data_IF_761827040089
#
_entry.id   IF_761827040089
#
_cell.length_a   1.000
_cell.length_b   1.000
_cell.length_c   1.000
_cell.angle_alpha   90.00
_cell.angle_beta   90.00
_cell.angle_gamma   90.00
#
_symmetry.space_group_name_H-M   'P 1'
#
loop_
_entity.id
_entity.type
_entity.pdbx_description
1 polymer ?
#
# COMPACT_ATOMS: atom_id res chain seq x y z
N UNK A 1 -3.01 33.49 7.28
CA UNK A 1 -1.85 33.56 8.44
C UNK A 1 -0.45 32.86 7.32
N UNK A 2 -1.22 32.40 6.47
CA UNK A 2 0.17 31.10 5.55
C UNK A 2 0.93 32.56 5.18
N UNK A 3 2.19 32.82 5.59
CA UNK A 3 3.60 34.04 5.35
C UNK A 3 3.97 33.17 3.98
N UNK A 4 4.15 32.24 3.15
CA UNK A 4 4.26 32.17 2.04
C UNK A 4 3.25 32.11 0.73
N UNK A 5 2.15 32.70 0.98
CA UNK A 5 1.18 33.06 0.67
C UNK A 5 0.92 34.44 -0.28
N UNK A 6 1.29 34.28 -1.34
CA UNK A 6 1.49 36.03 -2.29
C UNK A 6 0.28 36.85 -1.60
N UNK A 7 0.84 38.12 -1.56
CA UNK A 7 -0.40 39.28 -0.85
C UNK A 7 -1.41 39.75 -1.47
N UNK A 8 -1.39 39.23 -2.91
CA UNK A 8 -2.73 38.92 -3.68
C UNK A 8 -3.58 38.46 -3.76
N UNK A 9 -3.05 36.93 -2.90
CA UNK A 9 -3.96 35.74 -2.94
C UNK A 9 -4.34 36.12 -1.14
N UNK A 10 -3.59 36.54 -0.28
CA UNK A 10 -3.87 36.59 0.94
C UNK A 10 -5.17 37.41 0.75
N UNK A 11 -5.29 38.65 0.28
CA UNK A 11 -6.79 39.40 -0.02
C UNK A 11 -8.05 38.99 -0.57
N UNK A 12 -7.63 37.61 -1.53
CA UNK A 12 -8.56 36.75 -2.15
C UNK A 12 -9.17 36.11 -0.61
N UNK A 13 -8.13 35.16 0.01
CA UNK A 13 -8.20 34.10 0.88
C UNK A 13 -9.09 35.32 2.35
N UNK A 14 -9.05 36.38 2.67
CA UNK A 14 -9.61 36.71 3.57
C UNK A 14 -10.97 37.47 2.95
N UNK A 15 -11.15 37.87 1.48
CA UNK A 15 -12.88 37.70 1.17
C UNK A 15 -13.20 36.60 1.04
N UNK A 16 -12.89 35.33 1.04
CA UNK A 16 -13.33 34.26 0.47
C UNK A 16 -13.65 33.44 1.33
N UNK A 17 -12.69 33.26 2.60
CA UNK A 17 -12.54 32.42 3.50
C UNK A 17 -11.58 31.22 3.42
N UNK A 18 -10.76 31.51 2.30
CA UNK A 18 -9.33 30.43 2.82
C UNK A 18 -9.21 30.51 0.68
N UNK A 19 -8.05 30.12 0.27
CA UNK A 19 -7.60 29.87 -0.70
C UNK A 19 -7.56 28.12 -1.09
N UNK A 20 -7.34 27.55 -1.97
CA UNK A 20 -7.11 26.21 -2.22
C UNK A 20 -5.81 26.03 -3.45
N UNK A 21 -4.81 25.58 -3.15
CA UNK A 21 -3.94 25.36 -4.21
C UNK A 21 -3.91 23.75 -4.73
N UNK A 22 -3.69 23.65 -5.93
CA UNK A 22 -3.64 22.14 -6.71
C UNK A 22 -1.83 22.06 -6.84
N UNK A 23 -1.01 20.92 -6.70
CA UNK A 23 0.23 21.53 -6.52
C UNK A 23 0.10 19.98 -7.47
N UNK A 24 1.48 20.28 -8.63
CA UNK A 24 1.68 19.69 -9.93
C UNK A 24 2.81 18.89 -8.92
N UNK A 25 2.86 17.16 -8.88
CA UNK A 25 3.48 16.24 -8.01
C UNK A 25 5.35 16.35 -9.01
N UNK A 26 5.22 16.96 -10.21
CA UNK A 26 6.34 16.89 -10.73
C UNK A 26 7.79 17.35 -9.99
N UNK A 27 7.31 18.27 -8.84
CA UNK A 27 8.34 18.43 -7.65
C UNK A 27 9.28 17.21 -7.14
N UNK A 28 7.81 16.62 -6.98
CA UNK A 28 8.55 15.60 -5.73
C UNK A 28 9.08 14.10 -6.16
N UNK A 29 9.16 14.23 -7.43
CA UNK A 29 9.79 12.51 -8.15
C UNK A 29 9.71 11.68 -7.50
N UNK A 30 8.59 11.35 -7.13
CA UNK A 30 8.25 9.66 -6.75
C UNK A 30 8.80 8.43 -7.31
N UNK A 31 9.40 7.53 -7.39
CA UNK A 31 9.36 6.69 -8.29
C UNK A 31 8.81 5.21 -7.66
N UNK A 32 8.36 4.13 -8.13
CA UNK A 32 7.91 2.67 -7.59
C UNK A 32 8.01 1.80 -8.27
N UNK A 33 9.22 0.79 -7.96
CA UNK A 33 9.69 -0.22 -8.57
C UNK A 33 8.91 -1.48 -7.74
N UNK A 34 8.59 -2.35 -8.87
CA UNK A 34 8.13 -3.93 -8.46
C UNK A 34 8.62 -4.62 -9.19
N UNK A 35 9.43 -5.79 -8.80
CA UNK A 35 9.77 -6.77 -9.34
C UNK A 35 9.08 -8.07 -8.78
N UNK A 36 8.66 -9.12 -9.74
CA UNK A 36 7.80 -10.25 -9.13
C UNK A 36 8.39 -11.38 -9.87
N UNK A 37 8.76 -12.27 -9.34
CA UNK A 37 8.91 -13.48 -9.53
C UNK A 37 8.23 -14.62 -9.01
N UNK A 38 7.93 -15.83 -10.12
CA UNK A 38 7.41 -16.76 -9.60
C UNK A 38 8.17 -18.01 -10.41
N UNK A 39 8.03 -19.30 -9.77
CA UNK A 39 8.29 -20.73 -9.76
C UNK A 39 7.30 -21.64 -9.37
N UNK A 40 7.12 -22.71 -9.98
CA UNK A 40 6.23 -23.33 -10.17
C UNK A 40 6.77 -24.97 -10.79
N UNK A 41 6.53 -25.97 -9.63
CA UNK A 41 6.95 -27.28 -9.73
C UNK A 41 5.98 -28.34 -10.13
N UNK A 42 5.32 -29.22 -10.91
CA UNK A 42 4.46 -30.07 -10.78
C UNK A 42 4.82 -31.49 -11.06
N UNK A 43 4.19 -32.57 -10.27
CA UNK A 43 4.48 -34.03 -10.61
C UNK A 43 3.40 -34.63 -10.75
N UNK A 44 2.52 -35.27 -11.86
CA UNK A 44 2.14 -36.44 -11.76
C UNK A 44 2.23 -37.61 -12.06
N UNK A 45 1.04 -38.38 -11.52
CA UNK A 45 1.01 -39.74 -12.00
C UNK A 45 -0.63 -40.31 -12.13
N UNK A 46 -1.00 -40.61 -13.34
CA UNK A 46 -2.25 -40.98 -14.24
C UNK A 46 -1.65 -42.72 -14.46
N UNK A 47 -2.78 -43.05 -14.57
CA UNK A 47 -3.07 -44.86 -15.13
C UNK A 47 -3.94 -45.04 -15.30
N UNK A 48 -4.76 -46.26 -15.94
CA UNK A 48 -5.19 -47.21 -15.98
C UNK A 48 -5.40 -48.42 -15.23
N UNK A 49 -6.23 -49.32 -14.55
CA UNK A 49 -6.85 -49.74 -14.35
C UNK A 49 -7.53 -51.16 -15.48
N UNK A 50 -6.83 -52.60 -15.22
CA UNK A 50 -7.49 -53.60 -16.51
C UNK A 50 -9.25 -53.66 -16.58
N UNK A 51 -9.66 -52.06 -16.38
CA UNK A 51 -10.89 -52.05 -16.59
C UNK A 51 -11.62 -50.83 -16.58
N UNK A 52 -12.62 -50.48 -16.50
CA UNK A 52 -13.01 -48.93 -17.14
C UNK A 52 -13.12 -48.06 -15.61
N UNK A 53 -11.60 -48.08 -15.15
CA UNK A 53 -11.34 -47.36 -13.97
C UNK A 53 -9.92 -46.93 -13.90
N UNK A 54 -9.84 -45.67 -13.75
CA UNK A 54 -8.62 -44.70 -14.31
C UNK A 54 -8.17 -43.59 -12.74
N UNK A 55 -6.87 -43.47 -12.67
CA UNK A 55 -6.82 -42.59 -11.53
C UNK A 55 -5.52 -41.29 -11.93
N UNK A 56 -5.61 -40.77 -11.23
CA UNK A 56 -4.60 -38.90 -11.07
C UNK A 56 -3.91 -38.85 -9.97
N UNK A 57 -2.85 -38.91 -9.71
CA UNK A 57 -1.92 -37.93 -8.22
C UNK A 57 -1.44 -36.98 -8.63
N UNK A 58 -1.33 -35.89 -8.47
CA UNK A 58 -0.30 -35.08 -8.70
C UNK A 58 -0.26 -34.11 -7.46
N UNK A 59 0.82 -33.67 -7.50
CA UNK A 59 1.40 -32.41 -6.41
C UNK A 59 2.07 -31.72 -6.78
N UNK A 60 1.45 -30.40 -6.84
CA UNK A 60 2.05 -28.97 -6.78
C UNK A 60 2.79 -28.09 -5.99
N UNK A 61 3.89 -27.66 -6.35
CA UNK A 61 4.69 -26.75 -5.41
C UNK A 61 4.63 -25.72 -5.69
N UNK A 62 4.64 -23.83 -5.95
CA UNK A 62 5.08 -22.86 -5.99
C UNK A 62 5.55 -21.97 -5.01
N UNK A 63 6.31 -21.02 -5.52
CA UNK A 63 6.81 -19.73 -4.59
C UNK A 63 6.97 -18.20 -5.38
N UNK A 64 6.31 -17.83 -4.91
CA UNK A 64 5.72 -16.58 -5.59
C UNK A 64 6.60 -15.38 -4.57
N UNK A 65 7.43 -14.68 -5.45
CA UNK A 65 8.32 -13.22 -4.60
C UNK A 65 8.02 -12.14 -5.08
N UNK A 66 7.66 -11.10 -4.83
CA UNK A 66 7.17 -9.38 -4.67
C UNK A 66 7.80 -8.96 -3.91
N UNK A 67 9.20 -8.00 -4.47
CA UNK A 67 9.69 -7.19 -3.88
C UNK A 67 9.22 -5.87 -4.52
N UNK A 68 9.08 -4.76 -3.70
CA UNK A 68 8.40 -3.26 -4.00
C UNK A 68 9.79 -2.26 -3.47
N UNK A 69 9.98 -1.07 -4.06
CA UNK A 69 10.66 0.09 -3.69
C UNK A 69 9.79 1.16 -4.08
N UNK A 70 9.68 2.11 -3.26
CA UNK A 70 9.19 3.43 -3.50
C UNK A 70 9.95 4.24 -3.08
N UNK A 71 10.68 5.40 -3.69
CA UNK A 71 11.33 6.81 -3.32
C UNK A 71 10.58 7.67 -3.13
N UNK A 72 11.12 8.66 -2.11
CA UNK A 72 10.34 10.26 -2.12
C UNK A 72 8.77 10.30 -1.49
N UNK A 73 8.29 8.78 -1.01
CA UNK A 73 7.04 8.64 -0.48
C UNK A 73 6.47 9.70 0.48
N UNK A 74 5.64 10.41 0.12
CA UNK A 74 4.83 11.84 1.16
C UNK A 74 4.57 10.88 2.41
N UNK A 75 5.06 11.67 3.38
CA UNK A 75 4.52 10.80 5.02
C UNK A 75 3.27 12.41 4.94
N UNK A 76 2.13 11.39 4.80
CA UNK A 76 1.18 12.31 4.89
C UNK A 76 0.86 13.35 6.39
N UNK A 77 0.99 12.99 7.57
CA UNK A 77 0.97 13.66 8.74
C UNK A 77 1.73 14.89 8.40
N UNK A 78 3.40 15.10 8.45
CA UNK A 78 4.41 15.58 8.27
C UNK A 78 3.86 16.20 6.96
N UNK A 79 3.70 16.19 5.78
CA UNK A 79 3.09 17.13 4.51
C UNK A 79 1.95 17.83 5.02
N UNK A 80 0.69 17.58 5.56
CA UNK A 80 -0.01 18.38 6.15
C UNK A 80 0.23 19.44 7.18
N UNK A 81 1.13 18.93 7.98
CA UNK A 81 1.83 19.87 9.14
C UNK A 81 3.15 20.92 8.96
N UNK A 82 3.79 20.29 7.53
CA UNK A 82 4.54 21.24 6.83
C UNK A 82 3.53 22.38 5.56
N UNK A 83 2.74 22.04 5.34
CA UNK A 83 2.29 22.73 4.49
C UNK A 83 1.18 24.44 5.18
N UNK A 84 0.52 23.77 6.51
CA UNK A 84 0.44 24.65 7.50
C UNK A 84 1.23 25.48 8.41
N UNK A 85 1.83 26.12 7.14
CA UNK A 85 3.33 27.23 7.85
C UNK A 85 2.04 28.31 8.01
N UNK A 86 2.61 29.64 9.68
CA UNK A 86 2.36 30.62 9.96
C UNK A 86 3.79 31.46 10.18
N UNK A 87 3.46 32.47 10.28
CA UNK A 87 4.66 33.35 11.34
C UNK A 87 5.14 32.98 12.56
N UNK A 88 6.35 32.81 12.84
CA UNK A 88 6.21 32.73 13.61
C UNK A 88 6.31 33.70 15.30
N UNK A 89 5.69 33.75 16.39
CA UNK A 89 5.11 34.91 17.08
C UNK A 89 6.28 36.01 17.59
N UNK A 90 7.67 35.26 17.87
CA UNK A 90 8.87 35.89 18.41
C UNK A 90 9.62 36.78 17.23
N UNK A 91 10.20 35.56 16.34
CA UNK A 91 10.94 35.88 15.02
C UNK A 91 10.60 36.45 13.66
N UNK A 92 9.17 35.96 13.73
CA UNK A 92 8.14 36.62 12.33
C UNK A 92 8.77 35.38 11.15
N UNK A 93 9.40 34.88 11.31
CA UNK A 93 10.12 33.64 10.64
C UNK A 93 8.46 32.58 10.12
N UNK A 94 8.88 32.30 8.49
CA UNK A 94 7.95 31.22 8.39
C UNK A 94 7.94 30.09 9.47
N UNK A 95 7.16 29.17 9.97
CA UNK A 95 7.11 27.87 10.43
C UNK A 95 6.22 27.76 10.76
N UNK A 96 5.99 26.02 11.17
CA UNK A 96 4.61 24.91 10.97
C UNK A 96 3.77 25.43 12.37
N UNK A 97 2.66 25.43 11.94
CA UNK A 97 1.80 25.73 12.96
C UNK A 97 1.99 24.55 14.38
N UNK A 98 2.12 23.92 14.01
CA UNK A 98 2.27 22.41 14.96
C UNK A 98 3.47 22.94 15.76
N UNK A 99 4.47 23.72 15.37
CA UNK A 99 5.23 24.23 16.16
C UNK A 99 4.76 25.43 17.44
N UNK A 100 4.11 25.96 16.95
CA UNK A 100 3.82 27.24 17.38
C UNK A 100 2.67 27.03 18.66
N UNK A 101 1.70 26.12 18.20
CA UNK A 101 0.56 25.88 18.82
C UNK A 101 0.44 24.09 18.80
N UNK A 102 1.01 23.02 19.50
CA UNK A 102 0.74 22.01 19.37
C UNK A 102 -0.37 21.06 19.56
N UNK A 103 -1.61 22.11 19.79
CA UNK A 103 -3.16 21.67 20.34
C UNK A 103 -3.92 21.71 19.22
N UNK A 104 -2.95 22.50 18.09
CA UNK A 104 -3.92 23.48 16.92
C UNK A 104 -4.35 22.15 16.17
N UNK A 105 -5.78 22.25 16.12
CA UNK A 105 -5.42 20.92 14.53
C UNK A 105 -4.86 21.25 13.89
N UNK A 106 -4.33 20.32 12.32
CA UNK A 106 -3.96 20.72 11.61
C UNK A 106 -5.18 21.10 10.40
N UNK A 107 -4.69 22.46 9.82
CA UNK A 107 -5.82 23.04 9.24
C UNK A 107 -6.38 22.00 7.87
N UNK A 108 -7.29 21.08 7.74
CA UNK A 108 -7.94 20.36 7.12
C UNK A 108 -6.96 19.37 6.35
N UNK A 109 -7.29 17.73 7.37
CA UNK A 109 -7.16 16.77 7.16
C UNK A 109 -8.08 15.81 5.50
N UNK A 110 -7.27 15.63 4.53
CA UNK A 110 -8.18 15.35 3.37
C UNK A 110 -9.41 13.88 3.88
N UNK A 111 -8.73 13.23 5.38
CA UNK A 111 -9.20 12.43 5.10
C UNK A 111 -10.29 11.99 6.55
N UNK A 112 -10.80 13.21 7.15
CA UNK A 112 -11.43 13.35 8.18
C UNK A 112 -10.73 12.62 9.59
N UNK A 113 -9.56 12.71 9.90
CA UNK A 113 -8.71 12.39 10.62
C UNK A 113 -8.75 13.36 11.94
N UNK A 114 -8.67 12.91 13.06
CA UNK A 114 -8.97 13.84 14.34
C UNK A 114 -7.68 14.49 14.19
N UNK A 115 -8.01 16.03 14.48
CA UNK A 115 -7.26 16.87 15.01
C UNK A 115 -6.24 16.86 15.45
N UNK A 116 -5.95 15.98 16.15
CA UNK A 116 -5.05 15.61 17.27
C UNK A 116 -5.36 14.70 17.67
N UNK A 117 -4.57 13.20 17.46
CA UNK A 117 -3.88 11.90 17.82
C UNK A 117 -2.34 11.86 17.82
N UNK A 118 -2.14 11.50 19.11
CA UNK A 118 -0.77 11.51 19.53
C UNK A 118 -0.35 10.09 18.45
N UNK A 119 -0.96 9.22 18.45
CA UNK A 119 -1.16 7.70 18.25
C UNK A 119 -0.96 7.71 17.08
N UNK A 120 -1.06 8.89 15.81
CA UNK A 120 -1.35 8.93 14.11
C UNK A 120 -0.17 9.70 13.66
N UNK A 121 0.29 10.27 14.56
CA UNK A 121 1.82 11.44 13.71
C UNK A 121 3.40 10.43 14.07
N UNK A 122 3.71 10.71 13.13
CA UNK A 122 5.08 10.21 13.06
C UNK A 122 5.94 11.23 13.66
N UNK A 123 5.65 12.16 14.03
CA UNK A 123 6.43 13.39 15.08
C UNK A 123 5.30 13.59 15.83
N UNK A 124 6.41 14.32 16.78
CA UNK A 124 6.02 15.06 18.27
C UNK A 124 5.22 16.67 17.89
N UNK A 125 4.21 17.06 17.70
CA UNK A 125 4.14 18.53 18.02
C UNK A 125 4.49 19.38 18.72
N UNK A 126 5.32 20.49 18.49
CA UNK A 126 5.88 21.28 19.53
C UNK A 126 7.41 20.73 19.80
N UNK A 127 7.91 19.57 19.45
CA UNK A 127 9.23 19.31 19.18
C UNK A 127 10.43 20.10 18.30
N UNK A 128 9.55 20.76 17.67
CA UNK A 128 10.51 21.87 16.42
C UNK A 128 11.27 21.11 15.59
N UNK A 129 11.06 19.67 15.28
CA UNK A 129 11.29 18.94 14.23
C UNK A 129 10.57 19.62 12.65
N UNK A 130 9.10 19.97 12.86
CA UNK A 130 8.96 20.41 11.45
C UNK A 130 9.09 21.68 10.31
N UNK A 131 9.60 21.19 9.60
CA UNK A 131 10.08 22.29 8.69
C UNK A 131 8.90 22.78 8.08
N UNK A 132 8.65 24.38 7.63
CA UNK A 132 7.73 24.74 6.60
C UNK A 132 8.05 24.53 5.28
N UNK A 133 7.14 24.22 4.45
CA UNK A 133 7.05 24.05 3.25
C UNK A 133 6.18 25.18 2.40
N UNK A 134 7.05 26.02 1.14
CA UNK A 134 6.26 26.61 0.78
C UNK A 134 5.54 26.48 -0.72
N UNK A 135 4.79 25.78 -0.72
CA UNK A 135 3.74 25.22 -1.45
C UNK A 135 3.25 26.11 -2.82
N UNK A 136 3.41 27.76 -2.48
CA UNK A 136 2.77 28.48 -3.31
C UNK A 136 3.59 29.48 -4.07
N UNK A 137 5.31 29.19 -4.32
CA UNK A 137 6.48 29.32 -4.89
C UNK A 137 7.12 28.33 -6.18
N UNK A 138 6.36 27.22 -6.26
CA UNK A 138 6.46 26.49 -7.36
C UNK A 138 7.42 25.50 -7.01
N UNK A 139 8.40 24.43 -7.54
CA UNK A 139 9.37 23.76 -6.99
C UNK A 139 10.54 25.21 -6.70
N UNK A 140 10.64 25.75 -6.84
CA UNK A 140 11.54 26.54 -6.40
C UNK A 140 11.82 27.11 -4.93
N UNK A 141 10.36 26.88 -4.22
CA UNK A 141 9.65 27.18 -2.69
C UNK A 141 10.13 26.19 -2.07
N UNK A 142 10.79 24.83 -2.59
CA UNK A 142 10.97 23.39 -1.72
C UNK A 142 12.26 23.58 -1.28
N UNK A 143 11.99 23.83 -0.02
CA UNK A 143 13.67 23.87 0.52
C UNK A 143 13.83 22.07 0.64
N UNK A 144 15.24 21.29 0.45
CA UNK A 144 15.73 20.51 0.44
C UNK A 144 15.22 19.76 1.89
N UNK A 145 15.54 20.35 3.12
CA UNK A 145 15.06 20.00 4.29
C UNK A 145 13.99 19.94 4.54
N UNK A 146 12.95 20.61 3.99
CA UNK A 146 11.77 20.22 4.17
C UNK A 146 11.19 18.93 3.44
N UNK A 147 11.65 18.89 2.15
CA UNK A 147 11.30 17.68 1.21
C UNK A 147 12.01 16.62 2.16
N UNK A 148 12.98 16.37 2.86
CA UNK A 148 13.58 15.36 3.36
C UNK A 148 12.88 15.21 4.79
N UNK A 149 12.08 15.90 5.34
CA UNK A 149 11.59 15.80 6.56
C UNK A 149 10.03 14.79 5.93
N UNK A 150 9.35 15.52 4.92
CA UNK A 150 7.89 15.03 4.29
C UNK A 150 8.28 13.97 3.44
N UNK A 151 9.24 13.61 3.42
CA UNK A 151 9.41 12.45 2.51
C UNK A 151 10.33 11.26 2.72
N UNK A 152 10.09 9.52 2.80
CA UNK A 152 10.72 8.79 3.12
C UNK A 152 10.79 7.46 1.52
N UNK A 153 11.72 7.00 1.68
CA UNK A 153 11.81 5.72 0.99
C UNK A 153 11.32 4.51 1.68
N UNK A 154 10.16 3.59 1.05
CA UNK A 154 9.79 2.24 1.07
C UNK A 154 10.13 1.59 0.70
N UNK A 155 10.09 0.20 1.27
CA UNK A 155 10.24 -1.14 0.50
C UNK A 155 9.58 -2.33 1.12
N UNK A 156 9.28 -2.83 0.43
CA UNK A 156 8.17 -4.60 1.08
C UNK A 156 8.77 -5.80 0.13
N UNK A 157 8.61 -6.53 0.81
CA UNK A 157 8.52 -8.04 0.35
C UNK A 157 7.57 -8.84 0.67
N UNK A 158 7.17 -9.60 -0.27
CA UNK A 158 5.91 -10.60 0.32
C UNK A 158 6.94 -11.87 -0.64
N UNK A 159 6.32 -13.01 0.34
CA UNK A 159 6.53 -14.48 -0.48
C UNK A 159 5.57 -15.18 0.26
N UNK A 160 4.71 -15.73 -0.61
CA UNK A 160 3.94 -17.07 -0.86
C UNK A 160 4.39 -18.03 -1.65
N UNK A 161 4.08 -19.49 -0.36
CA UNK A 161 4.70 -20.63 -0.68
C UNK A 161 3.43 -21.37 -0.94
N UNK A 162 2.60 -22.02 -2.45
CA UNK A 162 1.56 -23.03 -2.00
C UNK A 162 2.01 -24.46 -2.42
N UNK A 163 1.57 -25.21 -1.84
CA UNK A 163 1.46 -26.68 -2.20
C UNK A 163 0.61 -27.14 -1.90
N UNK A 164 -0.01 -28.31 -3.35
CA UNK A 164 -1.04 -28.69 -3.48
C UNK A 164 -1.20 -30.42 -3.73
N UNK A 165 -1.52 -31.40 -2.80
CA UNK A 165 -1.83 -32.07 -3.48
C UNK A 165 -2.91 -33.05 -3.35
N UNK A 166 -3.21 -33.55 -4.72
CA UNK A 166 -4.72 -33.97 -5.50
C UNK A 166 -4.65 -35.47 -5.58
N UNK A 167 -5.71 -36.08 -5.27
CA UNK A 167 -5.82 -37.91 -6.02
C UNK A 167 -7.20 -37.33 -6.56
N UNK A 168 -7.33 -38.13 -7.36
CA UNK A 168 -8.50 -38.57 -8.17
C UNK A 168 -9.02 -40.01 -8.79
N UNK A 169 -10.01 -40.36 -8.45
CA UNK A 169 -10.07 -41.80 -9.53
C UNK A 169 -11.83 -41.77 -9.83
N UNK A 170 -11.77 -42.34 -10.96
CA UNK A 170 -13.14 -42.35 -12.04
C UNK A 170 -12.91 -43.79 -12.54
N UNK A 171 -14.68 -44.08 -12.65
CA UNK A 171 -14.50 -45.45 -13.06
C UNK A 171 -16.27 -45.37 -13.09
N UNK A 172 -16.30 -47.34 -13.51
CA UNK A 172 -18.04 -47.20 -13.55
C UNK A 172 -17.91 -48.68 -13.14
N UNK A 173 -19.33 -49.41 -12.74
CA UNK A 173 -19.86 -50.43 -12.43
C UNK A 173 -19.68 -51.77 -13.30
N UNK A 174 -19.57 -51.52 -14.15
CA UNK A 174 -19.62 -52.60 -15.51
C UNK A 174 -18.67 -53.79 -15.11
N UNK A 175 -17.64 -53.83 -14.80
CA UNK A 175 -17.02 -55.17 -13.75
C UNK A 175 -17.52 -55.87 -12.90
N UNK A 176 -18.67 -55.15 -12.51
CA UNK A 176 -19.38 -55.83 -10.62
C UNK A 176 -21.20 -55.91 -11.30
N UNK A 177 -21.12 -55.16 -11.90
CA UNK A 177 -23.12 -55.30 -12.14
C UNK A 177 -23.28 -53.71 -12.91
N UNK A 178 -24.07 -54.55 -14.14
CA UNK A 178 -24.96 -53.26 -14.92
C UNK A 178 -26.64 -53.49 -14.13
N UNK A 179 -27.12 -51.90 -14.65
CA UNK A 179 -28.17 -51.34 -14.46
C UNK A 179 -29.05 -51.55 -15.88
N UNK A 180 -30.10 -52.45 -15.64
CA UNK A 180 -31.11 -52.40 -17.30
C UNK A 180 -31.25 -51.68 -18.40
N UNK A 181 -30.47 -50.60 -18.06
CA UNK A 181 -30.05 -49.56 -18.93
C UNK A 181 -28.49 -48.52 -19.04
N UNK A 182 -27.49 -49.63 -18.53
CA UNK A 182 -25.88 -49.34 -18.57
C UNK A 182 -25.43 -49.27 -16.79
N UNK A 183 -24.59 -49.69 -16.78
CA UNK A 183 -23.21 -49.68 -15.72
C UNK A 183 -23.32 -48.07 -15.10
N UNK A 184 -23.11 -47.64 -13.71
CA UNK A 184 -22.95 -46.66 -13.47
C UNK A 184 -21.65 -45.79 -13.52
N UNK A 185 -21.44 -44.56 -13.80
CA UNK A 185 -20.43 -43.91 -13.33
C UNK A 185 -20.21 -43.20 -12.21
N UNK A 186 -19.24 -43.36 -11.37
CA UNK A 186 -18.76 -42.51 -10.27
C UNK A 186 -17.18 -41.65 -10.69
N UNK A 187 -17.20 -40.43 -10.24
CA UNK A 187 -15.85 -39.48 -9.52
C UNK A 187 -15.29 -39.71 -8.30
N UNK A 188 -14.78 -39.94 -7.72
CA UNK A 188 -14.13 -39.10 -6.59
C UNK A 188 -12.38 -39.06 -6.47
N UNK A 189 -12.88 -37.58 -5.80
CA UNK A 189 -11.30 -37.09 -5.41
C UNK A 189 -11.28 -36.47 -4.04
N UNK A 190 -9.62 -36.30 -3.65
CA UNK A 190 -9.67 -35.63 -2.68
C UNK A 190 -8.28 -34.42 -2.72
N UNK A 191 -8.52 -33.48 -2.04
CA UNK A 191 -6.99 -32.47 -2.63
C UNK A 191 -6.70 -31.74 -1.15
N UNK A 192 -5.36 -31.60 -0.68
CA UNK A 192 -4.99 -31.02 0.56
C UNK A 192 -4.28 -29.97 0.07
N UNK A 193 -4.51 -28.55 0.39
CA UNK A 193 -3.73 -27.22 0.17
C UNK A 193 -3.22 -27.04 1.34
N UNK A 194 -2.00 -26.54 1.38
CA UNK A 194 -1.52 -25.91 2.30
C UNK A 194 -0.95 -24.22 1.57
N UNK A 195 -0.88 -23.22 2.31
CA UNK A 195 -0.43 -22.11 1.86
C UNK A 195 0.10 -20.92 2.78
N UNK A 196 1.21 -20.84 2.79
CA UNK A 196 1.96 -19.74 3.73
C UNK A 196 2.22 -18.63 2.91
N UNK A 197 2.32 -17.30 3.64
CA UNK A 197 2.87 -16.21 3.35
C UNK A 197 2.97 -15.26 4.09
N UNK A 198 4.48 -14.66 3.38
CA UNK A 198 5.47 -13.83 4.51
C UNK A 198 5.90 -12.62 3.87
N UNK A 199 5.09 -11.29 4.80
CA UNK A 199 5.08 -10.13 3.87
C UNK A 199 6.07 -9.53 5.30
N UNK A 200 6.98 -8.15 4.46
CA UNK A 200 7.85 -7.53 5.30
C UNK A 200 7.55 -5.68 5.04
N UNK A 201 7.75 -4.79 5.72
CA UNK A 201 7.13 -3.52 5.35
C UNK A 201 8.56 -2.36 5.82
#
# INVERSE_FOLDING_TARGET
>A
DNPFLPAWLQTVAAGTGGVRNTIDPIGFGSTSKTERETARAVIGLEGEFDNSWSYEISATYGRFEQSGSGTRRIINDRWFAAIDAVSDPVSGAPTCRSSVDPLAPPGTTPFGIPAYDPGYFSFTPGDGSCIPLDIWNGAGGYSQAAMDWVMTDTWSNLVIDPAVVSAFVNGDTSDFFELPHGPISFAVGAEYREESSDATF
#
